data_IF_518238613615
#
_entry.id   IF_518238613615
#
_cell.length_a   1.000
_cell.length_b   1.000
_cell.length_c   1.000
_cell.angle_alpha   90.00
_cell.angle_beta   90.00
_cell.angle_gamma   90.00
#
_symmetry.space_group_name_H-M   'P 1'
#
loop_
_entity.id
_entity.type
_entity.pdbx_description
1 polymer ?
#
# COMPACT_ATOMS: atom_id res chain seq x y z
N UNK A 1 -16.51 7.27 6.17
CA UNK A 1 -15.61 6.96 5.93
C UNK A 1 -14.79 8.10 5.30
N UNK A 2 -13.46 8.23 5.02
CA UNK A 2 -12.68 9.35 3.94
C UNK A 2 -12.08 8.68 2.83
N UNK A 3 -12.36 9.46 1.86
CA UNK A 3 -12.09 8.63 0.42
C UNK A 3 -11.04 9.66 0.06
N UNK A 4 -10.02 8.88 -0.34
CA UNK A 4 -8.90 10.01 -1.02
C UNK A 4 -8.83 10.38 -2.01
N UNK A 5 -8.20 11.68 -1.74
CA UNK A 5 -8.61 12.56 -3.27
C UNK A 5 -6.63 13.09 -3.68
N UNK A 6 -7.05 13.13 -5.41
CA UNK A 6 -5.55 13.79 -5.82
C UNK A 6 -5.35 14.75 -4.92
N UNK A 7 -4.04 14.95 -4.92
CA UNK A 7 -3.15 15.79 -3.69
C UNK A 7 -2.92 15.24 -2.17
N UNK A 8 -3.97 14.42 -1.86
CA UNK A 8 -3.84 14.14 -0.17
C UNK A 8 -2.57 13.57 0.31
N UNK A 9 -2.17 13.98 0.74
CA UNK A 9 -0.75 12.62 1.53
C UNK A 9 -1.08 11.23 1.82
N UNK A 10 -0.53 10.97 1.46
CA UNK A 10 -1.06 9.15 1.58
C UNK A 10 -0.68 9.00 3.07
N UNK A 11 -2.05 8.41 3.30
CA UNK A 11 -1.31 8.15 5.08
C UNK A 11 -0.81 6.75 5.60
N UNK A 12 -0.48 7.17 6.29
CA UNK A 12 0.85 5.90 7.21
C UNK A 12 0.48 4.87 7.31
N UNK A 13 1.09 3.37 7.06
CA UNK A 13 0.22 2.00 7.41
C UNK A 13 1.29 1.42 7.46
N UNK A 14 1.19 0.58 7.64
CA UNK A 14 2.28 -1.01 8.29
C UNK A 14 0.99 -2.23 8.00
N UNK A 15 1.97 -2.91 6.96
CA UNK A 15 0.94 -4.02 7.04
C UNK A 15 2.18 -5.51 6.64
N UNK A 16 1.44 -6.84 7.51
CA UNK A 16 2.41 -7.90 7.17
C UNK A 16 2.60 -8.46 5.88
N UNK A 17 3.62 -8.90 5.10
CA UNK A 17 3.85 -9.08 4.09
C UNK A 17 3.69 -10.88 3.85
N UNK A 18 3.42 -11.11 3.00
CA UNK A 18 3.41 -12.95 2.73
C UNK A 18 4.58 -14.00 3.41
N UNK A 19 5.80 -13.46 3.49
CA UNK A 19 6.77 -13.53 4.26
C UNK A 19 6.76 -12.88 5.91
N UNK A 20 6.04 -12.80 6.13
CA UNK A 20 5.98 -12.21 7.96
C UNK A 20 6.49 -11.26 8.13
N UNK A 21 7.03 -10.47 7.94
CA UNK A 21 7.85 -9.12 7.62
C UNK A 21 6.83 -7.72 7.58
N UNK A 22 7.35 -7.12 8.87
CA UNK A 22 6.56 -5.91 8.91
C UNK A 22 6.60 -4.81 7.42
N UNK A 23 5.63 -4.06 6.86
CA UNK A 23 6.40 -3.28 5.85
C UNK A 23 5.30 -2.21 6.06
N UNK A 24 6.41 -1.10 6.38
CA UNK A 24 5.44 0.43 6.42
C UNK A 24 5.66 1.37 5.00
N UNK A 25 4.48 1.73 5.20
CA UNK A 25 4.87 3.30 3.46
C UNK A 25 5.89 4.42 3.95
N UNK A 26 6.12 3.91 5.10
CA UNK A 26 7.46 5.08 5.52
C UNK A 26 8.61 4.63 5.12
N UNK A 27 9.27 3.36 4.81
CA UNK A 27 9.89 2.34 4.58
C UNK A 27 10.43 3.17 2.81
N UNK A 28 9.47 3.72 2.56
CA UNK A 28 9.62 4.16 1.01
C UNK A 28 9.65 5.37 0.62
N UNK A 29 9.92 6.01 1.74
CA UNK A 29 10.14 7.50 1.87
C UNK A 29 11.52 7.94 1.19
N UNK A 30 11.33 8.74 0.19
CA UNK A 30 12.78 9.39 -0.56
C UNK A 30 13.24 8.23 -1.90
N UNK A 31 11.96 7.32 -2.06
CA UNK A 31 11.95 6.65 -3.13
C UNK A 31 10.83 7.31 -4.20
N UNK A 32 11.46 7.94 -5.58
CA UNK A 32 11.32 8.79 -6.80
C UNK A 32 9.73 8.54 -6.67
N UNK A 33 9.15 7.49 -6.42
CA UNK A 33 7.55 6.66 -6.72
C UNK A 33 7.35 5.39 -5.96
N UNK A 34 5.51 5.57 -5.77
CA UNK A 34 5.50 4.18 -4.60
C UNK A 34 3.89 4.07 -5.36
N UNK A 35 3.47 3.02 -6.06
CA UNK A 35 2.08 2.46 -6.64
C UNK A 35 1.50 1.19 -5.09
N UNK A 36 0.41 1.93 -5.09
CA UNK A 36 -0.08 0.77 -4.09
C UNK A 36 -1.66 0.03 -5.08
N UNK A 37 -2.02 -1.15 -4.73
CA UNK A 37 -2.78 -1.15 -5.68
C UNK A 37 -3.65 -2.50 -4.79
N UNK A 38 -4.83 -2.62 -4.51
CA UNK A 38 -5.66 -3.69 -3.97
C UNK A 38 -6.49 -4.04 -5.09
N UNK A 39 -6.22 -5.56 -4.51
CA UNK A 39 -6.91 -6.57 -5.46
C UNK A 39 -7.60 -7.67 -4.38
N UNK A 40 -8.93 -7.92 -5.17
CA UNK A 40 -10.32 -8.96 -4.07
C UNK A 40 -9.33 -9.85 -3.64
N UNK A 41 -8.48 -10.67 -4.43
CA UNK A 41 -8.22 -12.36 -4.19
C UNK A 41 -6.97 -12.92 -5.19
N UNK A 42 -5.98 -13.45 -4.49
CA UNK A 42 -4.87 -13.89 -5.63
C UNK A 42 -5.55 -14.96 -5.93
N UNK A 43 -4.58 -15.75 -7.29
CA UNK A 43 -4.44 -16.73 -7.46
C UNK A 43 -6.26 -16.97 -8.07
N UNK A 44 -6.51 -16.20 -9.07
CA UNK A 44 -8.18 -16.11 -9.46
C UNK A 44 -7.77 -16.29 -10.94
N UNK A 45 -8.86 -16.95 -11.75
CA UNK A 45 -8.55 -17.08 -13.15
C UNK A 45 -8.57 -16.09 -14.42
N UNK A 46 -9.80 -14.64 -13.50
CA UNK A 46 -10.42 -13.70 -13.78
C UNK A 46 -11.63 -14.35 -14.06
#
# INVERSE_FOLDING_TARGET
MKTLKPGDPAPNFCLTNQAGEEICLADFQGKERVLVYFYPKASTTG
#
